data_IF_617291050308
#
_entry.id   IF_617291050308
#
_cell.length_a   1.000
_cell.length_b   1.000
_cell.length_c   1.000
_cell.angle_alpha   90.00
_cell.angle_beta   90.00
_cell.angle_gamma   90.00
#
_symmetry.space_group_name_H-M   'P 1'
#
loop_
_entity.id
_entity.type
_entity.pdbx_description
1 polymer ?
#
# COMPACT_ATOMS: atom_id res chain seq x y z
N UNK A 1 -3.68 6.64 -7.70
CA UNK A 1 -4.65 5.25 -7.09
C UNK A 1 -5.87 5.45 -5.87
N UNK A 2 -7.00 4.41 -5.62
CA UNK A 2 -7.86 4.96 -5.00
C UNK A 2 -7.53 5.16 -3.39
N UNK A 3 -8.49 5.76 -2.71
CA UNK A 3 -8.62 5.84 -1.12
C UNK A 3 -9.04 4.39 -1.24
N UNK A 4 -8.09 3.86 -0.47
CA UNK A 4 -8.40 2.12 0.36
C UNK A 4 -8.67 2.40 1.78
N UNK A 5 -7.99 2.68 2.78
CA UNK A 5 -7.76 2.64 4.00
C UNK A 5 -8.08 4.20 4.97
N UNK A 6 -8.34 3.87 5.80
CA UNK A 6 -8.22 4.95 7.37
C UNK A 6 -6.56 4.76 7.80
N UNK A 7 -6.07 5.99 8.15
CA UNK A 7 -5.02 6.10 9.32
C UNK A 7 -5.67 7.20 10.33
N UNK A 8 -5.84 6.36 11.08
CA UNK A 8 -7.07 7.81 12.41
C UNK A 8 -7.87 8.32 11.35
N UNK A 9 -7.77 9.70 11.22
CA UNK A 9 -8.59 10.12 10.27
C UNK A 9 -9.01 11.13 8.93
N UNK A 10 -7.86 10.39 8.69
CA UNK A 10 -7.30 10.89 7.18
C UNK A 10 -7.44 9.26 6.01
N UNK A 11 -7.62 9.55 5.07
CA UNK A 11 -8.07 8.18 3.83
C UNK A 11 -6.55 8.16 3.36
N UNK A 12 -6.11 7.10 2.99
CA UNK A 12 -4.88 6.79 2.28
C UNK A 12 -5.43 5.97 1.17
N UNK A 13 -4.08 6.60 0.10
CA UNK A 13 -4.64 5.87 -1.71
C UNK A 13 -3.57 4.83 -1.48
N UNK A 14 -4.24 3.69 -2.31
CA UNK A 14 -3.23 2.47 -2.27
C UNK A 14 -3.82 1.79 -3.19
N UNK A 15 -2.96 0.83 -3.83
CA UNK A 15 -3.38 -0.40 -5.08
C UNK A 15 -3.57 -1.65 -4.02
N UNK A 16 -4.22 -2.35 -4.36
CA UNK A 16 -4.11 -3.81 -3.90
C UNK A 16 -4.34 -4.44 -5.06
N UNK A 17 -2.94 -5.48 -5.66
CA UNK A 17 -2.74 -6.44 -5.88
C UNK A 17 -3.44 -8.03 -5.68
N UNK A 18 -3.93 -8.64 -6.02
CA UNK A 18 -4.77 -9.46 -6.34
C UNK A 18 -4.33 -10.86 -6.69
N UNK A 19 -3.54 -12.05 -6.13
CA UNK A 19 -3.17 -13.58 -7.64
C UNK A 19 -4.31 -13.96 -7.64
N UNK A 20 -4.36 -14.68 -8.18
CA UNK A 20 -5.25 -15.85 -8.53
C UNK A 20 -5.06 -16.97 -8.08
N UNK A 21 -5.82 -17.13 -6.93
CA UNK A 21 -5.73 -18.48 -5.98
C UNK A 21 -6.85 -19.36 -5.87
N UNK A 22 -6.95 -20.18 -5.37
CA UNK A 22 -7.67 -21.23 -5.25
C UNK A 22 -8.85 -21.03 -4.15
N UNK A 23 -10.18 -20.97 -3.91
CA UNK A 23 -10.86 -20.38 -3.02
C UNK A 23 -11.15 -21.18 -1.94
N UNK A 24 -10.55 -20.17 -0.34
CA UNK A 24 -10.63 -21.05 0.65
C UNK A 24 -8.81 -20.90 1.10
N UNK A 25 -8.47 -20.61 0.06
CA UNK A 25 -6.55 -20.33 0.49
C UNK A 25 -6.15 -19.07 0.56
N UNK A 26 -5.24 -19.31 1.80
CA UNK A 26 -4.40 -17.84 2.10
C UNK A 26 -3.35 -18.03 1.78
N UNK A 27 -2.76 -16.39 2.03
CA UNK A 27 -1.60 -16.47 0.61
C UNK A 27 -0.91 -15.40 1.82
N UNK A 28 0.75 -15.54 1.94
CA UNK A 28 1.55 -14.07 2.19
C UNK A 28 0.85 -12.65 1.92
N UNK A 29 0.82 -11.88 3.02
CA UNK A 29 0.84 -10.30 2.72
C UNK A 29 2.48 -9.76 2.10
N UNK A 30 2.21 -8.69 1.23
CA UNK A 30 3.38 -8.13 1.28
C UNK A 30 2.70 -6.73 0.90
N UNK A 31 3.24 -5.49 2.02
CA UNK A 31 3.35 -4.24 1.81
C UNK A 31 4.56 -3.38 1.76
N UNK A 32 3.97 -2.73 0.47
CA UNK A 32 5.08 -1.86 -0.21
C UNK A 32 5.18 -0.36 -0.14
N UNK A 33 5.90 0.23 0.53
CA UNK A 33 5.77 1.66 0.92
C UNK A 33 6.78 2.51 0.10
N UNK A 34 6.83 3.84 -0.08
CA UNK A 34 7.63 4.42 -0.98
C UNK A 34 9.01 5.54 -0.01
N UNK A 35 10.51 4.93 -0.19
CA UNK A 35 11.18 6.30 0.74
C UNK A 35 10.59 7.50 0.73
N UNK A 36 11.59 7.74 1.17
CA UNK A 36 11.69 9.65 1.03
C UNK A 36 11.86 10.51 -0.11
N UNK A 37 10.84 11.03 -0.82
CA UNK A 37 10.74 11.69 -1.73
C UNK A 37 11.86 12.50 -2.76
N UNK A 38 12.27 12.29 -3.58
CA UNK A 38 13.81 12.71 -3.91
C UNK A 38 12.95 14.38 -3.81
N UNK A 39 13.93 14.72 -4.11
CA UNK A 39 13.30 16.61 -3.99
C UNK A 39 13.01 16.94 -5.79
N UNK A 40 13.95 15.95 -6.49
CA UNK A 40 13.62 16.63 -8.03
C UNK A 40 12.44 16.15 -8.55
N UNK A 41 11.54 15.25 -7.98
CA UNK A 41 10.51 14.40 -8.19
C UNK A 41 9.22 14.89 -7.11
N UNK A 42 9.32 15.55 -5.97
CA UNK A 42 8.31 15.80 -5.13
C UNK A 42 7.64 14.51 -4.62
N UNK A 43 6.64 14.63 -3.33
CA UNK A 43 5.78 13.46 -2.66
C UNK A 43 4.78 13.08 -3.87
N UNK A 44 4.05 13.97 -5.02
CA UNK A 44 3.55 13.88 -5.87
C UNK A 44 3.50 12.67 -6.68
N UNK A 45 4.89 12.39 -6.92
CA UNK A 45 5.65 11.46 -8.05
C UNK A 45 5.90 9.77 -6.89
N UNK A 46 5.74 9.90 -6.08
CA UNK A 46 5.83 8.78 -5.08
C UNK A 46 5.23 7.23 -5.56
N UNK A 47 5.63 6.47 -5.32
CA UNK A 47 5.23 4.88 -5.27
C UNK A 47 4.62 4.82 -6.99
N UNK A 48 5.18 6.02 -7.83
CA UNK A 48 4.45 5.79 -9.09
C UNK A 48 4.34 4.16 -10.62
N UNK A 49 5.39 3.56 -9.87
CA UNK A 49 5.76 2.58 -10.85
C UNK A 49 5.44 1.33 -9.85
N UNK A 50 4.69 1.28 -8.86
CA UNK A 50 4.87 0.20 -7.97
C UNK A 50 3.36 -0.46 -7.84
N UNK A 51 2.63 0.01 -8.45
CA UNK A 51 1.30 -0.91 -8.69
C UNK A 51 1.88 -1.91 -9.90
N UNK A 52 2.29 -1.62 -11.24
CA UNK A 52 3.19 -2.46 -11.92
C UNK A 52 4.03 -3.54 -11.04
N UNK A 53 4.67 -3.42 -10.18
CA UNK A 53 5.18 -4.35 -9.35
C UNK A 53 4.74 -5.14 -8.56
N UNK A 54 3.47 -4.88 -8.21
CA UNK A 54 2.85 -5.24 -7.18
C UNK A 54 2.16 -6.13 -7.89
N UNK A 55 1.35 -5.72 -9.23
CA UNK A 55 0.69 -7.12 -10.06
C UNK A 55 1.81 -7.84 -10.75
N UNK A 56 2.97 -7.71 -10.49
CA UNK A 56 3.67 -8.45 -10.94
C UNK A 56 4.36 -10.08 -10.02
N UNK A 57 4.66 -9.21 -9.22
CA UNK A 57 4.46 -10.05 -7.72
C UNK A 57 3.76 -11.15 -7.21
N UNK A 58 2.59 -10.32 -7.08
CA UNK A 58 0.77 -10.98 -7.41
C UNK A 58 1.07 -12.06 -8.61
N UNK A 59 1.13 -11.56 -9.55
CA UNK A 59 1.30 -12.83 -10.44
C UNK A 59 2.01 -14.02 -10.73
N UNK A 60 3.23 -13.90 -10.32
CA UNK A 60 4.23 -14.50 -10.45
C UNK A 60 4.79 -15.17 -9.14
N UNK A 61 4.20 -14.44 -8.20
CA UNK A 61 4.57 -15.30 -6.65
C UNK A 61 3.42 -15.94 -5.70
N UNK A 62 2.35 -15.30 -6.26
CA UNK A 62 0.93 -15.61 -5.77
C UNK A 62 0.43 -14.73 -4.52
N UNK A 63 1.38 -14.02 -3.97
CA UNK A 63 1.12 -13.39 -2.75
C UNK A 63 0.04 -11.63 -2.85
N UNK A 64 -0.72 -11.58 -1.74
CA UNK A 64 -1.53 -10.50 -1.85
C UNK A 64 -0.49 -9.02 -1.36
N UNK A 65 -0.48 -8.13 -2.38
CA UNK A 65 0.65 -7.36 -2.43
C UNK A 65 -0.68 -5.99 -2.39
N UNK A 66 -0.03 -4.84 -1.17
CA UNK A 66 -0.53 -3.95 -1.25
C UNK A 66 0.56 -2.85 -1.49
N UNK A 67 0.54 -1.32 -2.33
CA UNK A 67 0.93 -0.44 -2.45
C UNK A 67 0.07 0.78 -1.95
N UNK A 68 1.19 1.64 -1.26
CA UNK A 68 -0.03 2.94 -0.74
C UNK A 68 1.06 4.24 -1.24
N UNK A 69 0.35 5.09 -0.94
CA UNK A 69 0.94 6.69 -0.30
C UNK A 69 1.13 6.77 0.53
N UNK A 70 1.80 7.12 1.32
CA UNK A 70 1.82 7.99 2.58
C UNK A 70 1.18 9.13 2.75
N UNK A 71 0.60 9.87 4.18
CA UNK A 71 -0.07 10.89 4.71
C UNK A 71 1.07 11.98 3.49
N UNK A 72 0.35 13.27 2.80
CA UNK A 72 0.72 14.26 2.19
C UNK A 72 1.96 14.01 1.00
N UNK A 73 1.37 12.72 0.02
CA UNK A 73 2.40 12.27 -0.64
C UNK A 73 1.18 11.38 -1.96
N UNK A 74 0.90 11.51 -3.50
CA UNK A 74 0.53 11.52 -3.98
C UNK A 74 -1.12 11.69 -4.19
N UNK A 75 -2.07 11.03 -4.16
CA UNK A 75 -3.51 10.87 -3.28
C UNK A 75 -4.10 11.01 -2.38
N UNK A 76 -3.19 10.66 -1.59
CA UNK A 76 -3.34 10.17 0.09
C UNK A 76 -3.44 11.79 0.62
N UNK A 77 -4.08 11.51 1.87
CA UNK A 77 -5.02 12.89 2.79
C UNK A 77 -3.69 13.46 3.90
N UNK A 78 -4.08 14.41 3.79
CA UNK A 78 -2.94 15.20 5.02
C UNK A 78 -1.82 15.29 4.94
N UNK A 79 -1.00 15.75 5.57
CA UNK A 79 0.80 16.86 5.19
C UNK A 79 1.37 15.55 5.93
N UNK A 80 2.89 16.31 5.47
CA UNK A 80 3.90 15.31 5.38
C UNK A 80 4.31 15.03 7.25
N UNK A 81 4.01 13.91 7.53
CA UNK A 81 4.95 14.10 9.34
C UNK A 81 5.62 12.85 9.34
N UNK A 82 6.95 12.54 9.64
CA UNK A 82 7.61 11.11 10.07
C UNK A 82 6.68 10.32 11.16
N UNK A 83 6.51 10.62 11.91
CA UNK A 83 6.06 10.21 13.29
C UNK A 83 4.07 9.92 12.39
N UNK A 84 4.03 10.24 11.76
CA UNK A 84 2.32 10.34 10.73
C UNK A 84 2.58 8.83 9.67
N UNK A 85 3.93 9.03 9.01
CA UNK A 85 4.14 8.13 7.74
C UNK A 85 4.51 6.66 8.49
N UNK A 86 4.84 6.52 10.00
CA UNK A 86 4.95 5.42 11.02
C UNK A 86 3.54 5.03 11.06
N UNK A 87 2.64 5.48 11.74
CA UNK A 87 1.08 5.54 11.72
C UNK A 87 0.34 4.98 10.27
N UNK A 88 0.75 5.93 9.71
CA UNK A 88 0.48 5.15 8.00
C UNK A 88 0.84 3.66 7.70
N UNK A 89 1.79 3.56 8.21
CA UNK A 89 2.49 2.13 7.81
C UNK A 89 1.54 0.98 8.78
N UNK A 90 1.40 1.37 9.82
CA UNK A 90 0.94 0.13 10.45
C UNK A 90 -0.54 0.01 10.52
N UNK A 91 -1.29 1.48 9.73
CA UNK A 91 -3.00 1.13 9.53
C UNK A 91 -2.77 0.34 8.26
N UNK A 92 -1.54 0.48 7.50
CA UNK A 92 -1.56 -0.18 5.95
C UNK A 92 -1.32 -1.64 6.00
N UNK A 93 -0.85 -1.94 7.21
CA UNK A 93 -0.62 -3.46 7.62
C UNK A 93 -1.69 -3.91 8.10
N UNK A 94 -2.26 -3.31 9.15
CA UNK A 94 -3.26 -3.65 9.50
C UNK A 94 -4.67 -3.71 8.48
N UNK A 95 -4.98 -2.85 7.75
CA UNK A 95 -6.05 -2.98 6.82
C UNK A 95 -5.22 -4.49 5.67
N UNK A 96 -4.06 -4.56 5.23
CA UNK A 96 -4.06 -5.92 4.61
C UNK A 96 -4.34 -6.73 5.09
N UNK A 97 -4.01 -7.33 6.56
CA UNK A 97 -4.65 -7.91 7.56
C UNK A 97 -6.04 -8.30 7.43
N UNK A 98 -6.86 -7.43 7.28
CA UNK A 98 -8.46 -7.69 7.04
C UNK A 98 -8.97 -8.46 5.51
N UNK A 99 -7.65 -8.28 4.56
CA UNK A 99 -8.21 -8.81 2.99
C UNK A 99 -8.40 -10.30 3.15
N UNK A 100 -9.33 -10.66 2.74
CA UNK A 100 -9.37 -12.19 3.05
C UNK A 100 -8.56 -12.79 2.01
N UNK A 101 -8.55 -13.74 2.55
CA UNK A 101 -6.91 -14.52 1.44
C UNK A 101 -5.78 -14.19 1.93
N UNK A 102 -5.65 -13.22 2.77
CA UNK A 102 -3.86 -12.80 3.37
C UNK A 102 -3.75 -13.50 4.94
N UNK A 103 -2.79 -14.01 4.68
CA UNK A 103 -2.29 -15.33 5.93
C UNK A 103 -0.98 -14.36 6.73
N UNK A 104 -0.88 -13.93 7.61
CA UNK A 104 0.05 -12.74 8.29
C UNK A 104 -0.18 -11.94 9.14
#
# INVERSE_FOLDING_TARGET
MEKLFRSGDIELAGHLARPRIAPGTSVPGLLICHGFPNLNQGGALSARSFPELAERIATEMGWMVLVFNFRGAGDSDGNFSLHGWRDDLLAAAAYLRTVEGVSG
#
